data_IF_033493474911
#
_entry.id   IF_033493474911
#
_cell.length_a   1.000
_cell.length_b   1.000
_cell.length_c   1.000
_cell.angle_alpha   90.00
_cell.angle_beta   90.00
_cell.angle_gamma   90.00
#
_symmetry.space_group_name_H-M   'P 1'
#
loop_
_entity.id
_entity.type
_entity.pdbx_description
1 polymer ?
#
# COMPACT_ATOMS: atom_id res chain seq x y z
N UNK A 1 17.29 6.72 3.04
CA UNK A 1 16.67 6.63 2.00
C UNK A 1 17.96 7.09 1.03
N UNK A 2 18.00 6.26 -0.17
CA UNK A 2 19.45 6.11 -1.47
C UNK A 2 18.68 7.26 -2.22
N UNK A 3 19.79 7.97 -3.25
CA UNK A 3 19.25 9.02 -3.90
C UNK A 3 18.19 8.89 -4.93
N UNK A 4 18.40 7.12 -5.12
CA UNK A 4 17.07 6.74 -6.11
C UNK A 4 16.14 6.95 -5.46
N UNK A 5 15.75 6.54 -4.56
CA UNK A 5 14.73 6.45 -3.99
C UNK A 5 14.08 7.77 -3.61
N UNK A 6 14.90 8.64 -3.00
CA UNK A 6 14.61 10.04 -3.25
C UNK A 6 13.84 10.35 -4.59
N UNK A 7 14.62 10.41 -5.70
CA UNK A 7 14.47 10.93 -6.63
C UNK A 7 13.01 10.54 -7.58
N UNK A 8 12.49 9.32 -7.11
CA UNK A 8 11.39 8.81 -7.43
C UNK A 8 10.37 9.36 -6.73
N UNK A 9 10.53 9.14 -5.68
CA UNK A 9 9.30 9.83 -4.62
C UNK A 9 8.95 11.10 -4.79
N UNK A 10 9.99 12.35 -5.14
CA UNK A 10 9.94 13.56 -5.82
C UNK A 10 9.26 13.51 -7.41
N UNK A 11 9.27 12.71 -7.90
CA UNK A 11 9.04 12.37 -9.32
C UNK A 11 7.16 11.95 -9.07
N UNK A 12 6.92 11.09 -8.46
CA UNK A 12 5.70 10.45 -7.93
C UNK A 12 4.91 11.29 -7.77
N UNK A 13 5.25 12.43 -6.25
CA UNK A 13 4.61 13.47 -6.09
C UNK A 13 4.22 14.72 -6.95
N UNK A 14 5.73 14.91 -8.12
CA UNK A 14 5.15 15.61 -8.52
C UNK A 14 3.83 15.42 -10.00
N UNK A 15 3.69 14.15 -10.21
CA UNK A 15 3.36 13.56 -11.53
C UNK A 15 1.31 13.34 -10.58
N UNK A 16 0.79 14.30 -10.57
CA UNK A 16 -0.50 13.80 -9.95
C UNK A 16 -1.77 12.83 -10.85
N UNK A 17 -1.31 12.14 -11.87
CA UNK A 17 -2.05 11.07 -12.74
C UNK A 17 -1.63 9.98 -12.11
N UNK A 18 0.07 9.81 -11.54
CA UNK A 18 0.70 8.48 -11.39
C UNK A 18 0.17 8.36 -10.04
N UNK A 19 0.31 9.61 -9.06
CA UNK A 19 -0.24 9.43 -7.81
C UNK A 19 -2.05 8.99 -7.36
N UNK A 20 -2.16 9.60 -8.55
CA UNK A 20 -3.52 9.20 -8.00
C UNK A 20 -3.97 7.69 -8.38
N UNK A 21 -3.18 6.79 -9.39
CA UNK A 21 -3.13 5.40 -9.60
C UNK A 21 -2.39 4.72 -8.39
N UNK A 22 -1.83 5.33 -7.33
CA UNK A 22 -0.84 4.63 -6.49
C UNK A 22 -1.92 4.76 -5.68
N UNK A 23 -2.77 6.23 -5.23
CA UNK A 23 -3.81 6.23 -4.57
C UNK A 23 -5.25 5.16 -4.82
N UNK A 24 -5.32 5.03 -5.75
CA UNK A 24 -6.58 4.00 -5.86
C UNK A 24 -5.95 2.61 -5.56
N UNK A 25 -5.05 2.23 -5.65
CA UNK A 25 -4.60 0.92 -5.39
C UNK A 25 -4.36 1.12 -3.28
N UNK A 26 -3.90 1.77 -2.71
CA UNK A 26 -3.33 2.14 -1.47
C UNK A 26 -5.10 2.34 -1.01
N UNK A 27 -6.24 2.90 -1.48
CA UNK A 27 -7.58 2.79 -1.23
C UNK A 27 -7.80 1.12 -1.18
N UNK A 28 -7.54 0.36 -1.78
CA UNK A 28 -8.11 -0.84 -1.72
C UNK A 28 -7.49 -1.78 -0.95
N UNK A 29 -6.24 -1.40 -0.48
CA UNK A 29 -5.44 -2.06 0.71
C UNK A 29 -6.13 -1.33 1.82
N UNK A 30 -6.40 -0.18 2.10
CA UNK A 30 -6.82 0.30 3.54
C UNK A 30 -8.18 -0.38 3.07
N UNK A 31 -9.16 -0.14 2.43
CA UNK A 31 -10.29 -1.01 2.64
C UNK A 31 -9.93 -3.08 3.04
N UNK A 32 -8.64 -3.89 2.35
CA UNK A 32 -8.71 -5.09 3.16
C UNK A 32 -8.05 -4.79 4.31
N UNK A 33 -7.08 -3.93 4.62
CA UNK A 33 -7.09 -3.69 6.42
C UNK A 33 -8.34 -3.64 7.77
N UNK A 34 -9.51 -2.71 6.60
CA UNK A 34 -10.49 -2.47 7.41
C UNK A 34 -11.26 -3.75 7.40
N UNK A 35 -10.97 -5.07 6.62
CA UNK A 35 -12.03 -6.11 6.17
C UNK A 35 -12.75 -6.13 5.32
N UNK A 36 -13.09 -4.72 4.53
CA UNK A 36 -14.29 -4.47 3.68
C UNK A 36 -13.96 -5.13 2.36
N UNK A 37 -12.93 -5.56 1.58
CA UNK A 37 -12.64 -5.96 0.95
C UNK A 37 -11.47 -7.28 0.55
N UNK A 38 -12.19 -8.16 -0.99
CA UNK A 38 -11.30 -9.44 -0.54
C UNK A 38 -10.24 -9.63 -0.83
N UNK A 39 -9.78 -10.43 -0.45
CA UNK A 39 -7.98 -10.94 -0.47
C UNK A 39 -7.56 -10.72 -2.25
N UNK A 40 -6.42 -10.07 -2.18
CA UNK A 40 -6.04 -10.29 -3.98
C UNK A 40 -4.96 -9.38 -4.11
N UNK A 41 -4.90 -9.37 -5.37
CA UNK A 41 -3.81 -8.17 -5.77
C UNK A 41 -4.39 -6.82 -6.29
N UNK A 42 -3.75 -5.47 -6.37
CA UNK A 42 -4.52 -4.44 -6.55
C UNK A 42 -3.76 -3.48 -6.81
N UNK A 43 -3.56 -3.09 -7.88
CA UNK A 43 -2.42 -2.19 -8.49
C UNK A 43 -2.02 -1.13 -8.11
N UNK A 44 -1.17 -0.55 -7.91
CA UNK A 44 0.40 -0.87 -7.79
C UNK A 44 0.75 -2.05 -6.94
N UNK A 45 -0.17 -2.65 -6.30
CA UNK A 45 0.20 -3.51 -5.18
C UNK A 45 -0.06 -4.65 -5.29
N UNK A 46 0.93 -5.55 -4.39
CA UNK A 46 -0.27 -7.09 -3.89
C UNK A 46 -0.19 -7.17 -2.65
N UNK A 47 -1.36 -7.85 -2.41
CA UNK A 47 -1.54 -7.73 -1.08
C UNK A 47 -1.74 -9.33 -0.58
N UNK A 48 -0.97 -9.96 0.76
CA UNK A 48 -0.74 -11.12 1.19
C UNK A 48 -1.44 -11.20 3.09
N UNK A 49 -2.65 -11.47 3.00
CA UNK A 49 -2.96 -11.77 4.28
C UNK A 49 -2.66 -13.16 4.73
N UNK A 50 -2.45 -12.79 6.24
CA UNK A 50 -1.81 -14.00 7.30
C UNK A 50 -2.39 -13.99 8.34
N UNK A 51 -2.48 -14.76 9.45
CA UNK A 51 -3.08 -14.53 10.84
C UNK A 51 -1.53 -15.22 11.74
N UNK A 52 -1.34 -14.50 12.64
CA UNK A 52 -0.28 -14.52 13.33
C UNK A 52 -0.87 -15.95 14.28
N UNK A 53 -1.80 -16.70 14.52
CA UNK A 53 -2.01 -18.15 14.93
C UNK A 53 -1.78 -19.35 14.32
N UNK A 54 -1.19 -19.31 13.07
CA UNK A 54 -1.35 -19.88 11.72
C UNK A 54 0.34 -20.46 12.02
N UNK A 55 0.18 -21.55 12.06
CA UNK A 55 1.85 -22.13 11.86
C UNK A 55 2.76 -22.19 11.27
N UNK A 56 2.40 -21.26 9.77
CA UNK A 56 3.21 -20.81 9.16
C UNK A 56 3.55 -19.52 9.01
N UNK A 57 3.04 -18.69 9.77
CA UNK A 57 3.38 -17.20 10.13
C UNK A 57 4.63 -16.47 10.07
N UNK A 58 5.53 -17.69 11.24
CA UNK A 58 6.74 -16.75 11.24
C UNK A 58 7.88 -16.82 10.36
N UNK A 59 7.58 -17.91 9.48
CA UNK A 59 7.98 -18.21 7.89
C UNK A 59 7.55 -17.18 6.97
N UNK A 60 6.24 -17.31 6.95
CA UNK A 60 5.83 -16.38 5.73
C UNK A 60 6.45 -14.64 6.37
N UNK A 61 6.19 -14.53 7.79
CA UNK A 61 6.54 -13.23 8.22
C UNK A 61 7.88 -12.48 7.65
N UNK A 62 8.84 -13.45 8.01
CA UNK A 62 10.10 -13.51 7.28
C UNK A 62 10.86 -13.07 6.34
N UNK A 63 9.90 -14.26 5.53
CA UNK A 63 9.70 -13.87 3.60
C UNK A 63 9.31 -12.37 3.45
N UNK A 64 8.31 -11.97 3.91
CA UNK A 64 7.84 -10.45 3.73
C UNK A 64 8.66 -9.17 4.42
N UNK A 65 8.94 -9.73 5.49
CA UNK A 65 10.63 -8.69 6.19
C UNK A 65 11.44 -8.76 5.07
N UNK A 66 12.19 -9.68 4.92
CA UNK A 66 13.19 -10.27 3.86
C UNK A 66 12.77 -9.38 2.40
N UNK A 67 11.10 -8.67 2.09
CA UNK A 67 11.25 -7.88 0.77
C UNK A 67 11.27 -6.87 1.13
N UNK A 68 11.17 -6.10 2.46
CA UNK A 68 11.05 -5.33 2.71
C UNK A 68 9.09 -4.71 2.40
N UNK A 69 8.56 -5.94 2.72
CA UNK A 69 7.30 -5.51 2.54
C UNK A 69 6.40 -4.32 3.48
N UNK A 70 5.31 -3.63 3.21
CA UNK A 70 4.70 -3.21 4.17
C UNK A 70 3.60 -3.63 5.41
N UNK A 71 4.19 -4.56 7.08
CA UNK A 71 3.12 -4.91 7.55
C UNK A 71 1.92 -3.91 7.95
N UNK A 72 0.76 -4.30 8.06
CA UNK A 72 -0.44 -3.76 8.57
C UNK A 72 -1.53 -4.38 9.12
N UNK A 73 -1.52 -4.50 10.27
CA UNK A 73 -2.60 -4.81 11.38
C UNK A 73 -4.05 -4.73 11.33
N UNK A 74 -5.05 -5.26 11.31
CA UNK A 74 -6.31 -4.93 11.59
C UNK A 74 -6.33 -4.18 12.89
N UNK A 75 -5.52 -4.65 13.51
CA UNK A 75 -5.53 -3.87 15.21
C UNK A 75 -5.44 -2.91 15.05
N UNK A 76 -4.04 -2.64 14.38
CA UNK A 76 -4.08 -0.92 14.04
C UNK A 76 -5.29 0.02 13.34
N UNK A 77 -5.90 -0.89 12.37
CA UNK A 77 -6.74 0.04 11.73
C UNK A 77 -8.40 -0.56 11.77
N UNK A 78 -8.48 -1.04 13.54
CA UNK A 78 -9.93 -1.92 13.11
C UNK A 78 -11.20 -0.54 12.66
N UNK A 79 -12.00 -1.54 12.28
CA UNK A 79 -13.47 -1.00 12.00
C UNK A 79 -14.66 -2.05 13.03
N UNK A 80 -15.24 -0.89 13.66
CA UNK A 80 -16.27 -1.78 14.58
C UNK A 80 -16.80 -2.97 14.34
N UNK A 81 -16.69 -3.41 13.55
CA UNK A 81 -17.40 -4.75 13.98
C UNK A 81 -16.66 -6.11 14.30
N UNK A 82 -16.74 -6.06 15.36
CA UNK A 82 -16.30 -6.58 16.55
C UNK A 82 -17.28 -7.99 16.74
N UNK A 83 -17.64 -8.84 15.63
CA UNK A 83 -18.06 -10.08 15.69
C UNK A 83 -16.61 -10.88 16.11
N UNK A 84 -16.59 -11.37 17.44
CA UNK A 84 -15.56 -11.82 18.08
C UNK A 84 -15.38 -13.48 17.76
N UNK A 85 -14.09 -13.42 17.14
CA UNK A 85 -14.05 -14.84 17.19
C UNK A 85 -11.95 -14.68 16.66
N UNK A 86 -11.63 -15.35 18.26
CA UNK A 86 -10.54 -15.33 18.52
C UNK A 86 -9.15 -14.63 17.96
N UNK A 87 -8.34 -13.49 18.96
CA UNK A 87 -6.93 -13.72 19.58
C UNK A 87 -5.64 -13.99 18.15
N UNK A 88 -5.86 -13.81 17.10
CA UNK A 88 -5.04 -13.71 16.17
C UNK A 88 -4.80 -12.86 15.76
N UNK A 89 -3.65 -11.93 15.76
CA UNK A 89 -3.60 -10.98 15.12
C UNK A 89 -3.90 -10.79 12.88
N UNK A 90 -4.48 -10.12 12.53
CA UNK A 90 -4.28 -10.12 11.22
C UNK A 90 -3.39 -9.11 10.54
N UNK A 91 -2.67 -10.01 9.65
CA UNK A 91 -1.47 -9.08 9.01
C UNK A 91 -1.63 -8.83 7.54
N UNK A 92 -1.64 -7.99 7.15
CA UNK A 92 -1.58 -7.71 5.67
C UNK A 92 -0.40 -7.59 5.14
N UNK A 93 0.23 -8.27 4.43
CA UNK A 93 1.75 -7.85 4.11
C UNK A 93 1.66 -7.27 2.83
N UNK A 94 1.73 -5.78 2.40
CA UNK A 94 1.84 -5.06 0.72
C UNK A 94 3.21 -5.13 0.17
N UNK A 95 2.88 -5.30 -0.85
CA UNK A 95 4.57 -5.40 -1.69
C UNK A 95 4.22 -4.16 -3.13
N UNK A 96 5.06 -3.83 -3.71
CA UNK A 96 4.91 -2.86 -5.00
C UNK A 96 5.35 -3.63 -6.17
N UNK A 97 6.47 -4.44 -5.54
CA UNK A 97 7.46 -5.01 -6.80
C UNK A 97 6.57 -6.14 -6.71
N UNK A 98 5.47 -6.50 -6.73
CA UNK A 98 5.25 -7.96 -7.25
C UNK A 98 4.28 -8.06 -8.33
N UNK A 99 3.97 -6.23 -8.97
CA UNK A 99 3.08 -6.42 -10.66
C UNK A 99 3.56 -6.72 -11.40
N UNK A 100 2.88 -8.14 -12.17
CA UNK A 100 3.29 -8.66 -13.36
C UNK A 100 2.95 -6.83 -14.27
N UNK A 101 4.03 -6.04 -14.47
CA UNK A 101 3.72 -5.10 -15.10
C UNK A 101 4.17 -5.47 -16.57
N UNK A 102 3.03 -6.19 -17.41
CA UNK A 102 3.07 -7.11 -18.77
C UNK A 102 3.19 -5.13 -19.21
N UNK A 103 3.12 -4.42 -19.38
CA UNK A 103 2.87 -2.75 -20.56
C UNK A 103 4.51 -2.17 -20.40
N UNK A 104 4.43 -1.30 -21.24
CA UNK A 104 4.95 -0.02 -21.04
C UNK A 104 4.92 1.32 -20.03
N UNK A 105 3.80 1.02 -19.72
CA UNK A 105 2.87 2.00 -18.69
C UNK A 105 3.17 1.81 -17.35
N UNK A 106 3.82 0.99 -16.87
CA UNK A 106 4.01 0.93 -15.52
C UNK A 106 4.14 2.21 -14.81
N UNK A 107 3.63 2.15 -13.62
CA UNK A 107 3.85 3.29 -12.57
C UNK A 107 5.78 2.90 -12.32
N UNK A 108 6.10 2.00 -11.52
CA UNK A 108 7.57 1.95 -11.58
C UNK A 108 8.25 2.71 -12.64
N UNK A 109 8.10 2.15 -14.02
CA UNK A 109 8.63 2.26 -15.31
C UNK A 109 8.46 3.82 -15.85
N UNK A 110 7.75 4.48 -15.24
CA UNK A 110 6.94 5.76 -15.98
C UNK A 110 7.69 6.50 -14.60
N UNK A 111 7.99 5.95 -13.38
CA UNK A 111 8.94 6.83 -12.13
C UNK A 111 10.55 6.76 -12.91
N UNK A 112 11.05 5.51 -13.65
CA UNK A 112 12.20 5.36 -13.56
C UNK A 112 12.52 6.54 -14.89
N UNK A 113 11.49 6.63 -15.47
CA UNK A 113 11.68 7.25 -17.16
C UNK A 113 11.63 8.77 -16.93
N UNK A 114 10.77 9.36 -15.95
CA UNK A 114 10.79 10.32 -15.24
C UNK A 114 12.18 11.08 -14.63
N UNK A 115 12.64 10.07 -13.71
CA UNK A 115 13.48 10.45 -12.94
C UNK A 115 14.75 10.68 -13.68
N UNK A 116 14.86 10.23 -15.03
CA UNK A 116 16.21 9.81 -15.59
C UNK A 116 17.38 8.85 -15.58
N UNK A 117 18.16 8.82 -15.46
CA UNK A 117 19.28 8.05 -15.10
C UNK A 117 19.52 7.61 -14.07
N UNK A 118 18.32 6.48 -13.99
CA UNK A 118 18.34 5.60 -12.23
C UNK A 118 18.89 4.28 -12.73
N UNK A 119 19.51 3.57 -12.10
CA UNK A 119 19.86 2.10 -12.33
C UNK A 119 18.04 1.20 -11.71
N UNK A 120 17.79 0.59 -12.25
CA UNK A 120 16.37 0.22 -11.84
C UNK A 120 17.01 -1.47 -10.95
N UNK A 121 18.24 -1.93 -10.83
CA UNK A 121 18.83 -2.80 -10.38
C UNK A 121 18.72 -1.87 -8.71
N UNK A 122 19.21 -0.92 -8.54
CA UNK A 122 19.57 0.24 -7.22
C UNK A 122 17.76 0.07 -6.33
N UNK A 123 16.65 0.03 -6.99
CA UNK A 123 15.58 0.75 -6.51
C UNK A 123 14.75 -0.39 -5.80
N UNK A 124 14.92 -0.16 -4.71
CA UNK A 124 13.75 -1.06 -4.10
C UNK A 124 12.44 -0.03 -4.05
N UNK A 125 11.34 -1.18 -4.65
CA UNK A 125 10.10 -0.13 -4.83
C UNK A 125 9.46 -0.33 -3.62
N UNK A 126 9.83 -1.42 -2.75
CA UNK A 126 8.86 -1.53 -1.61
C UNK A 126 8.90 -0.26 0.00
N UNK A 127 10.30 -0.09 -0.15
CA UNK A 127 10.96 1.48 -0.01
C UNK A 127 10.06 3.01 -0.19
N UNK A 128 10.11 2.74 -1.64
CA UNK A 128 9.34 3.96 -2.43
C UNK A 128 7.72 4.01 -1.44
N UNK A 129 7.34 2.67 -1.49
CA UNK A 129 5.65 2.50 -1.18
C UNK A 129 5.82 2.95 0.57
N UNK A 130 6.55 2.44 0.99
CA UNK A 130 6.43 2.31 2.56
C UNK A 130 6.44 3.99 3.36
N UNK A 131 7.31 4.96 2.14
CA UNK A 131 7.61 5.87 2.48
C UNK A 131 6.24 7.21 1.84
N UNK A 132 5.89 6.69 0.39
CA UNK A 132 4.05 7.01 0.12
C UNK A 132 3.04 6.56 1.62
N UNK A 133 2.58 5.38 1.70
CA UNK A 133 2.07 4.67 3.12
C UNK A 133 2.35 5.49 4.47
N UNK A 134 3.69 6.05 4.45
CA UNK A 134 3.82 7.37 5.53
C UNK A 134 3.20 8.40 5.70
N UNK A 135 2.74 8.80 4.46
CA UNK A 135 2.42 10.21 4.20
C UNK A 135 0.95 9.90 3.91
N UNK A 136 0.37 9.11 3.68
CA UNK A 136 -1.11 9.08 2.68
C UNK A 136 -1.70 7.74 3.44
N UNK A 137 -1.53 7.40 4.10
CA UNK A 137 -1.98 5.81 4.62
C UNK A 137 -3.42 6.14 5.27
N UNK A 138 -2.82 6.82 6.36
CA UNK A 138 -3.90 7.12 7.47
C UNK A 138 -4.99 7.83 6.81
N UNK A 139 -4.81 8.75 6.20
CA UNK A 139 -5.87 9.59 5.11
C UNK A 139 -6.72 8.61 4.52
N UNK A 140 -6.24 8.32 3.95
CA UNK A 140 -7.35 6.89 3.30
C UNK A 140 -7.32 5.97 3.81
N UNK A 141 -7.38 5.33 5.14
CA UNK A 141 -7.93 4.38 6.14
C UNK A 141 -9.14 5.59 6.67
N UNK A 142 -9.03 6.78 6.65
CA UNK A 142 -10.18 7.50 6.85
C UNK A 142 -11.08 7.18 6.03
N UNK A 143 -10.81 7.84 4.98
CA UNK A 143 -11.85 7.97 3.51
C UNK A 143 -12.44 6.30 3.36
N UNK A 144 -11.55 5.34 3.52
CA UNK A 144 -11.77 4.07 3.17
C UNK A 144 -12.91 3.80 4.19
N UNK A 145 -13.39 4.29 5.21
CA UNK A 145 -14.33 3.89 6.31
C UNK A 145 -15.40 4.40 5.86
N UNK A 146 -15.36 5.51 5.35
CA UNK A 146 -16.63 6.83 4.42
C UNK A 146 -17.15 6.07 3.30
N UNK A 147 -16.19 5.24 2.66
CA UNK A 147 -16.21 5.26 1.10
C UNK A 147 -16.26 3.73 0.50
N UNK A 148 -17.32 3.19 -0.04
CA UNK A 148 -17.15 2.16 -0.90
C UNK A 148 -16.38 1.87 -1.66
N UNK A 149 -16.63 3.19 -2.73
CA UNK A 149 -15.33 3.35 -4.02
C UNK A 149 -14.97 4.54 -3.74
N UNK A 150 -13.39 3.95 -4.52
CA UNK A 150 -12.61 5.63 -4.45
C UNK A 150 -13.31 6.78 -5.76
N UNK A 151 -12.81 7.93 -5.22
CA UNK A 151 -13.06 8.76 -5.68
C UNK A 151 -12.45 10.35 -5.38
N UNK A 152 -11.54 10.51 -6.60
CA UNK A 152 -10.12 11.81 -7.02
C UNK A 152 -10.33 12.55 -5.59
N UNK A 153 -11.81 13.18 -5.23
CA UNK A 153 -11.69 14.12 -4.05
C UNK A 153 -11.49 13.81 -3.03
N UNK A 154 -10.78 11.69 -2.41
CA UNK A 154 -10.71 11.43 -1.22
C UNK A 154 -10.38 12.45 -0.60
N UNK A 155 -9.10 13.03 -0.57
CA UNK A 155 -8.48 13.58 0.47
C UNK A 155 -9.49 14.83 1.29
N UNK A 156 -10.28 15.51 0.57
CA UNK A 156 -11.57 16.25 1.24
C UNK A 156 -11.90 15.85 2.06
N UNK A 157 -12.48 14.35 1.54
CA UNK A 157 -13.67 13.24 2.69
C UNK A 157 -13.09 13.12 3.58
N UNK A 158 -11.75 12.59 3.53
CA UNK A 158 -10.84 12.39 4.90
C UNK A 158 -10.61 13.06 5.79
N UNK A 159 -10.23 14.60 5.27
CA UNK A 159 -10.16 16.01 6.35
C UNK A 159 -11.71 15.91 7.02
N UNK A 160 -13.28 15.89 6.45
CA UNK A 160 -14.17 16.43 7.49
C UNK A 160 -14.36 15.53 8.21
N UNK A 161 -13.68 14.47 8.65
CA UNK A 161 -13.77 13.41 9.75
C UNK A 161 -12.86 13.63 10.93
N UNK A 162 -11.46 14.27 10.67
CA UNK A 162 -10.85 14.38 10.77
C UNK A 162 -11.02 15.93 12.28
N UNK A 163 -11.88 16.49 12.39
CA UNK A 163 -12.35 18.27 13.22
C UNK A 163 -13.55 17.48 13.72
#
# INVERSE_FOLDING_TARGET
MNFEIDSLYIVAKNDRALLERIFQGMFVVARRVLGYSPRGSSYPFTTAARWEGNGDFVQDKAFYDGKDAIDLSVEDYPHKNTKGRDNSKYHVFVTMTETNETSQNGIIRQLLTEAGEIDVNNVNTNTLAKELFKDYFQDMVAFARTSQTYAKDWQRIATNEAA
#
